data_IF_242525691658
#
_entry.id   IF_242525691658
#
_cell.length_a   1.000
_cell.length_b   1.000
_cell.length_c   1.000
_cell.angle_alpha   90.00
_cell.angle_beta   90.00
_cell.angle_gamma   90.00
#
_symmetry.space_group_name_H-M   'P 1'
#
loop_
_entity.id
_entity.type
_entity.pdbx_description
1 polymer ?
#
# COMPACT_ATOMS: atom_id res chain seq x y z
N UNK A 1 6.96 6.63 -19.62
CA UNK A 1 8.47 6.12 -18.99
C UNK A 1 9.12 4.83 -18.91
N UNK A 2 9.84 3.84 -19.82
CA UNK A 2 9.94 2.64 -19.01
C UNK A 2 10.66 2.62 -17.72
N UNK A 3 9.82 1.47 -17.07
CA UNK A 3 10.66 0.75 -15.80
C UNK A 3 11.65 0.92 -16.13
N UNK A 4 12.50 0.63 -14.59
CA UNK A 4 13.94 -0.08 -14.75
C UNK A 4 13.57 -1.62 -14.55
N UNK A 5 12.52 -1.93 -13.73
CA UNK A 5 11.87 -3.10 -13.88
C UNK A 5 11.89 -3.55 -15.51
N UNK A 6 10.84 -2.80 -16.13
CA UNK A 6 10.33 -3.29 -17.48
C UNK A 6 11.61 -3.05 -18.50
N UNK A 7 12.81 -2.30 -17.99
CA UNK A 7 13.48 -2.56 -18.81
C UNK A 7 14.59 -3.43 -18.52
N UNK A 8 14.98 -4.40 -17.56
CA UNK A 8 15.31 -5.43 -17.44
C UNK A 8 14.85 -6.51 -17.85
N UNK A 9 13.36 -6.20 -17.55
CA UNK A 9 12.68 -7.55 -18.18
C UNK A 9 12.54 -7.71 -19.79
N UNK A 10 12.67 -6.45 -20.70
CA UNK A 10 12.96 -6.36 -22.16
C UNK A 10 14.21 -6.77 -22.38
N UNK A 11 15.01 -6.99 -21.43
CA UNK A 11 16.22 -7.26 -21.64
C UNK A 11 16.98 -8.79 -21.66
N UNK A 12 15.87 -9.67 -20.90
CA UNK A 12 15.66 -10.68 -20.91
C UNK A 12 16.97 -11.41 -19.53
N UNK A 13 17.00 -10.13 -18.05
CA UNK A 13 17.95 -10.38 -17.40
C UNK A 13 18.15 -11.05 -16.56
N UNK A 14 18.92 -11.54 -16.42
CA UNK A 14 18.86 -13.16 -15.30
C UNK A 14 19.41 -12.44 -13.46
N UNK A 15 18.52 -11.33 -13.44
CA UNK A 15 18.72 -10.70 -12.23
C UNK A 15 17.00 -10.83 -11.91
N UNK A 16 16.22 -10.60 -12.81
CA UNK A 16 14.63 -10.43 -12.43
C UNK A 16 14.37 -11.85 -11.62
N UNK A 17 14.44 -11.93 -10.33
CA UNK A 17 14.29 -12.92 -9.49
C UNK A 17 12.88 -13.75 -9.29
N UNK A 18 11.74 -13.26 -9.83
CA UNK A 18 10.25 -13.72 -9.78
C UNK A 18 9.91 -14.36 -11.13
N UNK A 19 10.17 -15.63 -11.50
CA UNK A 19 9.08 -16.32 -12.79
C UNK A 19 7.77 -16.51 -12.33
N UNK A 20 7.22 -16.58 -10.51
CA UNK A 20 5.46 -16.58 -10.83
C UNK A 20 5.10 -16.05 -9.96
N UNK A 21 4.06 -16.09 -10.30
CA UNK A 21 3.74 -14.93 -8.70
C UNK A 21 2.95 -16.17 -8.13
N UNK A 22 3.40 -15.27 -6.94
CA UNK A 22 2.90 -15.82 -5.62
C UNK A 22 1.57 -15.00 -4.97
N UNK A 23 0.24 -15.91 -4.43
CA UNK A 23 -0.79 -16.11 -4.20
C UNK A 23 -0.83 -15.03 -2.86
N UNK A 24 -0.12 -13.71 -2.20
CA UNK A 24 0.36 -13.67 -0.71
C UNK A 24 -0.05 -12.28 -1.40
N UNK A 25 -0.75 -11.22 0.19
CA UNK A 25 -1.01 -9.66 0.20
C UNK A 25 -0.07 -9.78 1.41
N UNK A 26 0.69 -8.37 0.75
CA UNK A 26 1.63 -7.77 2.14
C UNK A 26 0.96 -6.75 2.53
N UNK A 27 0.72 -6.64 3.74
CA UNK A 27 0.08 -5.48 4.43
C UNK A 27 1.05 -4.61 5.47
N UNK A 28 1.63 -3.82 5.13
CA UNK A 28 1.72 -2.93 6.68
C UNK A 28 1.03 -2.65 8.02
N UNK A 29 1.26 -3.30 9.28
CA UNK A 29 0.48 -3.24 9.91
C UNK A 29 1.56 -2.25 11.22
N UNK A 30 0.66 -0.94 11.38
CA UNK A 30 1.65 0.55 12.03
C UNK A 30 0.91 0.06 13.83
N UNK A 31 2.05 -0.28 14.59
CA UNK A 31 2.12 0.11 15.92
C UNK A 31 2.66 0.91 16.64
N UNK A 32 1.26 0.67 17.62
CA UNK A 32 1.20 2.19 18.14
C UNK A 32 1.57 2.02 19.79
N UNK A 33 1.81 1.16 20.03
CA UNK A 33 2.15 0.61 21.60
C UNK A 33 3.64 -0.05 22.03
N UNK A 34 4.29 0.40 21.74
CA UNK A 34 6.14 0.05 21.57
C UNK A 34 6.99 0.49 21.91
N UNK A 35 7.92 0.21 22.08
CA UNK A 35 9.09 0.91 23.15
C UNK A 35 9.96 2.20 22.29
N UNK A 36 8.66 2.47 21.50
CA UNK A 36 9.57 4.18 20.70
C UNK A 36 8.91 5.46 21.12
N UNK A 37 9.85 6.68 21.07
CA UNK A 37 9.25 7.72 21.74
C UNK A 37 7.61 7.47 21.43
N UNK A 38 7.80 8.82 22.66
CA UNK A 38 6.28 9.18 23.10
C UNK A 38 5.86 10.12 21.38
N UNK A 39 6.57 10.83 20.92
CA UNK A 39 6.26 11.31 19.46
C UNK A 39 6.23 10.40 18.27
N UNK A 40 6.63 9.15 18.49
CA UNK A 40 6.89 8.13 16.97
C UNK A 40 5.79 7.67 17.70
N UNK A 41 4.97 6.86 18.90
CA UNK A 41 3.53 6.52 19.29
C UNK A 41 2.81 7.48 18.69
N UNK A 42 2.83 8.84 19.13
CA UNK A 42 1.86 9.51 18.86
C UNK A 42 0.96 9.59 17.19
N UNK A 43 2.40 9.79 16.37
CA UNK A 43 2.42 9.72 15.12
C UNK A 43 2.18 8.57 14.50
N UNK A 44 2.25 7.33 14.73
CA UNK A 44 1.67 5.86 14.51
C UNK A 44 0.25 5.96 14.88
N UNK A 45 -0.35 6.91 15.96
CA UNK A 45 -1.92 6.40 16.30
C UNK A 45 -2.32 7.95 15.57
N UNK A 46 -1.99 8.41 14.92
CA UNK A 46 -2.75 9.80 14.01
C UNK A 46 -3.05 9.11 13.00
N UNK A 47 -4.49 9.73 12.85
CA UNK A 47 -5.36 8.94 11.55
C UNK A 47 -5.05 9.43 10.39
N UNK A 48 -4.70 10.67 10.31
CA UNK A 48 -4.37 11.26 9.00
C UNK A 48 -2.82 11.13 8.60
N UNK A 49 -2.02 10.65 9.21
CA UNK A 49 -0.87 10.07 9.36
C UNK A 49 -0.87 8.85 8.70
N UNK A 50 -1.46 8.08 8.75
CA UNK A 50 -1.89 6.70 8.87
C UNK A 50 -2.91 6.80 6.93
N UNK A 51 -3.68 7.82 6.88
CA UNK A 51 -4.18 7.94 5.77
C UNK A 51 -2.98 8.35 4.57
N UNK A 52 -1.99 9.24 5.31
CA UNK A 52 -1.18 9.90 4.48
C UNK A 52 0.08 8.76 3.60
N UNK A 53 0.12 7.88 4.63
CA UNK A 53 0.71 6.67 3.65
C UNK A 53 -0.49 5.25 3.23
N UNK A 54 -1.05 5.62 3.41
CA UNK A 54 -2.14 4.61 2.61
C UNK A 54 -2.91 5.17 1.00
N UNK A 55 -2.69 6.38 0.87
CA UNK A 55 -3.14 7.19 -0.01
C UNK A 55 -1.92 7.65 -1.10
N UNK A 56 -0.88 7.73 -0.11
CA UNK A 56 1.07 7.53 -0.88
C UNK A 56 1.59 6.63 -1.02
N UNK A 57 1.43 5.82 -0.55
CA UNK A 57 2.35 4.45 -1.50
C UNK A 57 1.61 4.27 -2.98
N UNK A 58 2.74 4.11 -3.86
CA UNK A 58 2.21 3.39 -5.57
C UNK A 58 2.37 2.18 -5.37
N UNK A 59 1.55 1.71 -5.31
CA UNK A 59 1.65 -0.05 -5.36
C UNK A 59 1.90 -0.37 -6.83
N UNK A 60 1.28 0.37 -7.91
CA UNK A 60 1.77 -0.29 -9.17
C UNK A 60 3.64 -0.06 -9.51
N UNK A 61 4.21 0.73 -8.67
CA UNK A 61 5.14 1.24 -8.66
C UNK A 61 6.39 -0.19 -8.00
N UNK A 62 5.38 -0.64 -7.14
CA UNK A 62 6.30 -1.47 -6.16
C UNK A 62 6.21 -3.09 -6.69
N UNK A 63 4.67 -3.20 -7.21
CA UNK A 63 4.64 -4.47 -8.06
C UNK A 63 5.31 -4.76 -9.28
N UNK A 64 5.73 -3.52 -10.23
CA UNK A 64 6.47 -3.71 -10.97
C UNK A 64 7.49 -3.94 -11.17
N UNK A 65 8.46 -4.60 -9.85
CA UNK A 65 9.36 -5.78 -9.04
C UNK A 65 9.29 -7.35 -9.80
N UNK A 66 8.05 -7.19 -9.65
CA UNK A 66 6.96 -8.96 -9.33
C UNK A 66 6.76 -8.81 -11.15
N UNK A 67 5.68 -7.89 -11.31
CA UNK A 67 5.10 -7.95 -12.81
C UNK A 67 5.57 -6.84 -13.30
N UNK A 68 6.65 -6.77 -14.11
CA UNK A 68 6.59 -5.91 -14.95
C UNK A 68 5.59 -5.44 -16.63
N UNK A 69 4.93 -6.35 -16.58
CA UNK A 69 4.30 -6.43 -18.05
C UNK A 69 3.01 -5.66 -17.19
N UNK A 70 2.44 -6.05 -16.54
CA UNK A 70 1.05 -5.63 -16.12
C UNK A 70 0.95 -5.60 -14.46
N UNK A 71 1.60 -4.59 -13.68
CA UNK A 71 1.53 -4.26 -12.14
C UNK A 71 0.18 -4.38 -11.60
N UNK A 72 -0.64 -3.62 -12.49
CA UNK A 72 -2.07 -3.56 -11.92
C UNK A 72 -2.36 -4.50 -11.66
N UNK A 73 -2.46 -5.70 -12.20
CA UNK A 73 -2.81 -6.95 -12.56
C UNK A 73 -2.89 -7.71 -10.82
N UNK A 74 -1.95 -7.18 -10.16
CA UNK A 74 -1.56 -7.75 -8.73
C UNK A 74 -1.72 -6.93 -8.32
N UNK A 75 -2.06 -6.06 -8.11
CA UNK A 75 -2.38 -5.28 -7.00
C UNK A 75 -3.55 -5.93 -5.90
N UNK A 76 -3.15 -5.40 -4.60
CA UNK A 76 -3.54 -5.94 -3.42
C UNK A 76 -4.49 -4.61 -2.82
N UNK A 77 -5.85 -5.27 -3.09
CA UNK A 77 -7.01 -3.77 -2.92
C UNK A 77 -7.32 -3.70 -1.61
N UNK A 78 -7.19 -5.04 -0.67
CA UNK A 78 -7.61 -5.14 0.42
C UNK A 78 -6.92 -6.49 1.44
N UNK A 79 -7.03 -6.51 2.24
CA UNK A 79 -6.08 -7.35 3.18
C UNK A 79 -6.38 -8.76 2.73
N UNK A 80 -7.20 -9.41 1.95
CA UNK A 80 -7.38 -10.57 1.25
C UNK A 80 -7.33 -10.45 -0.31
N UNK A 81 -6.17 -11.16 -0.75
CA UNK A 81 -5.58 -11.26 -2.01
C UNK A 81 -6.92 -11.88 -2.98
N UNK A 82 -7.09 -11.60 -4.62
CA UNK A 82 -7.77 -12.88 -5.70
C UNK A 82 -7.65 -13.74 -5.50
N UNK A 83 -8.74 -14.59 -5.36
CA UNK A 83 -8.83 -16.14 -5.22
C UNK A 83 -8.59 -16.33 -3.45
N UNK A 84 -8.76 -15.69 -2.75
CA UNK A 84 -8.01 -16.11 -1.22
C UNK A 84 -9.85 -17.18 -0.66
N UNK A 85 -10.77 -16.51 -1.01
CA UNK A 85 -12.30 -16.89 -0.16
C UNK A 85 -13.23 -17.02 -1.27
N UNK A 86 -13.82 -17.94 -2.00
CA UNK A 86 -14.83 -17.97 -2.82
C UNK A 86 -16.17 -18.73 -2.26
N UNK A 87 -17.30 -17.97 -2.75
CA UNK A 87 -18.63 -18.27 -2.33
C UNK A 87 -18.86 -19.40 -3.50
N UNK A 88 -20.11 -20.16 -2.70
CA UNK A 88 -20.16 -21.53 -3.34
C UNK A 88 -21.01 -21.53 -4.79
N UNK A 89 -21.15 -20.22 -5.25
CA UNK A 89 -21.66 -19.79 -6.85
C UNK A 89 -20.01 -20.33 -7.62
N UNK A 90 -19.11 -19.44 -6.76
CA UNK A 90 -17.73 -19.28 -7.65
C UNK A 90 -17.15 -18.20 -7.60
N UNK A 91 -18.29 -17.30 -6.97
CA UNK A 91 -17.98 -15.85 -7.06
C UNK A 91 -16.64 -15.46 -6.00
N UNK A 92 -15.88 -14.27 -5.91
CA UNK A 92 -14.51 -14.39 -5.78
C UNK A 92 -14.95 -13.27 -4.10
N UNK A 93 -14.49 -12.86 -3.06
CA UNK A 93 -14.87 -12.96 -2.23
C UNK A 93 -15.13 -11.02 -2.02
N UNK A 94 -14.12 -10.25 -2.72
CA UNK A 94 -13.58 -9.14 -3.46
C UNK A 94 -14.77 -9.13 -4.31
N UNK A 95 -15.03 -9.62 -5.11
CA UNK A 95 -16.29 -9.14 -5.96
C UNK A 95 -17.68 -9.30 -5.54
N UNK A 96 -18.02 -9.66 -4.25
CA UNK A 96 -19.43 -9.35 -3.21
C UNK A 96 -19.73 -7.90 -3.03
N UNK A 97 -20.62 -7.62 -3.35
CA UNK A 97 -21.55 -6.66 -1.98
C UNK A 97 -20.81 -5.60 -2.01
N UNK A 98 -20.43 -4.61 -1.24
CA UNK A 98 -18.87 -3.82 -0.58
C UNK A 98 -18.64 -3.54 -1.38
N UNK A 99 -17.73 -4.85 -1.19
CA UNK A 99 -16.03 -5.02 -1.07
C UNK A 99 -15.84 -4.71 -2.70
N UNK A 100 -16.76 -5.49 -3.81
CA UNK A 100 -16.56 -4.76 -5.34
C UNK A 100 -15.96 -3.64 -5.44
N UNK A 101 -16.62 -2.24 -4.59
CA UNK A 101 -16.20 -0.96 -4.88
C UNK A 101 -15.20 -0.29 -4.01
N UNK A 102 -14.43 -1.33 -3.55
CA UNK A 102 -13.14 -0.92 -3.25
C UNK A 102 -11.84 -1.72 -3.91
N UNK A 103 -11.91 -2.67 -5.07
CA UNK A 103 -11.50 -3.01 -6.03
C UNK A 103 -10.67 -2.36 -7.14
N UNK A 104 -10.65 -1.21 -6.67
CA UNK A 104 -9.65 0.29 -7.69
C UNK A 104 -8.18 0.83 -6.55
N UNK A 105 -7.36 1.06 -7.42
CA UNK A 105 -6.12 1.55 -6.79
C UNK A 105 -6.31 2.83 -5.79
N UNK A 106 -5.74 3.23 -4.78
CA UNK A 106 -5.55 3.69 -3.61
C UNK A 106 -4.77 4.61 -3.58
N UNK A 107 -3.92 4.83 -4.30
CA UNK A 107 -2.67 5.89 -4.82
C UNK A 107 -3.15 6.77 -5.23
N UNK A 108 -3.44 7.99 -4.61
CA UNK A 108 -3.54 9.64 -5.06
C UNK A 108 -2.81 10.67 -4.09
N UNK A 109 -2.00 11.02 -4.67
CA UNK A 109 -0.72 11.81 -4.39
C UNK A 109 -1.06 13.41 -3.62
N UNK A 110 -2.24 13.89 -4.45
CA UNK A 110 -2.76 14.91 -4.01
C UNK A 110 -3.62 14.57 -2.16
N UNK A 111 -4.20 14.00 -2.23
CA UNK A 111 -4.94 13.82 -1.34
C UNK A 111 -3.71 13.24 -0.23
N UNK A 112 -3.02 12.05 -0.59
CA UNK A 112 -2.01 12.13 0.67
C UNK A 112 -1.32 13.00 1.11
N UNK A 113 -1.14 14.19 0.29
CA UNK A 113 -0.29 15.76 0.75
C UNK A 113 -1.00 16.09 1.50
N UNK A 114 -2.26 16.66 1.29
CA UNK A 114 -3.80 17.22 2.29
C UNK A 114 -3.79 16.25 3.69
N UNK A 115 -3.64 14.68 3.81
CA UNK A 115 -3.47 14.40 4.77
C UNK A 115 -2.44 14.34 5.56
N UNK A 116 -1.28 14.56 4.92
CA UNK A 116 0.76 14.66 5.38
C UNK A 116 0.14 15.87 6.27
N UNK A 117 -0.09 17.22 5.69
CA UNK A 117 -0.41 18.58 5.83
C UNK A 117 -1.25 18.43 7.30
N UNK A 118 -2.48 17.86 7.39
CA UNK A 118 -3.73 17.47 8.62
C UNK A 118 -2.98 16.98 9.64
N UNK A 119 -2.52 15.90 9.47
CA UNK A 119 -1.25 15.25 10.37
C UNK A 119 -0.40 15.88 11.05
N UNK A 120 0.64 16.73 10.44
CA UNK A 120 1.41 17.64 11.01
C UNK A 120 0.82 18.97 11.88
N UNK A 121 -0.50 19.94 11.55
CA UNK A 121 -1.26 20.16 12.38
C UNK A 121 -2.02 19.70 13.41
N UNK A 122 -2.11 18.61 13.37
CA UNK A 122 -2.72 17.65 14.74
C UNK A 122 -1.53 17.67 15.75
N UNK A 123 -0.23 16.98 15.00
CA UNK A 123 0.75 16.60 16.08
C UNK A 123 1.49 17.66 16.41
N UNK A 124 1.91 18.58 15.74
CA UNK A 124 1.97 20.43 16.58
C UNK A 124 1.26 20.84 17.33
N UNK A 125 -0.54 20.20 17.30
CA UNK A 125 -1.01 20.53 18.37
C UNK A 125 -1.26 19.67 19.82
N UNK A 126 -0.15 19.00 19.56
CA UNK A 126 -0.26 17.85 20.12
C UNK A 126 1.18 18.04 21.17
N UNK A 127 1.76 18.85 20.40
CA UNK A 127 3.34 19.04 21.05
C UNK A 127 4.14 17.82 20.57
N UNK A 128 4.29 17.06 19.64
CA UNK A 128 4.86 16.52 18.82
C UNK A 128 6.36 17.03 18.40
N UNK A 129 7.50 16.93 18.70
CA UNK A 129 8.58 17.32 17.80
C UNK A 129 8.45 16.86 17.07
N UNK A 130 9.39 17.47 15.80
CA UNK A 130 9.69 17.26 14.11
C UNK A 130 11.33 17.80 14.61
N UNK A 131 12.04 16.55 13.63
CA UNK A 131 11.55 15.22 12.98
C UNK A 131 11.66 14.07 14.03
N UNK A 132 10.64 13.12 13.35
CA UNK A 132 10.16 12.58 14.72
C UNK A 132 11.57 11.31 14.28
N UNK A 133 12.42 10.65 15.66
CA UNK A 133 13.23 9.78 15.37
C UNK A 133 12.49 7.91 15.35
#
# INVERSE_FOLDING_TARGET
>A
MTTQAQSLYDEDSEYLIQEELDSSSYVIFMNNQTGYSEDTNAALSNVNFKRSLFYGIDRDMYNEVSNPINPESIEAFSYSGRGFVTAPDGTDDLDLGDSAQWQTSQFDLETAEKYNQLAIEELTAQGVSFPIE
#
